data_IF_878117848832
#
_entry.id   IF_878117848832
#
_cell.length_a   1.000
_cell.length_b   1.000
_cell.length_c   1.000
_cell.angle_alpha   90.00
_cell.angle_beta   90.00
_cell.angle_gamma   90.00
#
_symmetry.space_group_name_H-M   'P 1'
#
loop_
_entity.id
_entity.type
_entity.pdbx_description
1 polymer ?
#
# COMPACT_ATOMS: atom_id res chain seq x y z
N UNK A 1 -2.84 6.26 -15.14
CA UNK A 1 -2.82 7.04 -13.68
C UNK A 1 -1.29 7.60 -13.81
N UNK A 2 -1.45 8.95 -12.99
CA UNK A 2 -0.10 9.47 -13.13
C UNK A 2 0.89 9.09 -11.57
N UNK A 3 1.90 8.45 -11.36
CA UNK A 3 2.51 8.37 -10.63
C UNK A 3 2.56 8.97 -9.21
N UNK A 4 2.71 10.93 -9.64
CA UNK A 4 2.75 11.62 -8.85
C UNK A 4 1.25 11.86 -7.73
N UNK A 5 0.41 11.14 -8.44
CA UNK A 5 -1.09 11.51 -7.85
C UNK A 5 -0.78 10.07 -6.56
N UNK A 6 -0.45 8.78 -6.51
CA UNK A 6 -0.32 8.12 -6.16
C UNK A 6 0.17 8.13 -4.90
N UNK A 7 1.73 8.70 -5.34
CA UNK A 7 2.80 9.35 -4.20
C UNK A 7 2.04 10.23 -2.98
N UNK A 8 1.06 11.33 -3.49
CA UNK A 8 0.49 12.22 -3.03
C UNK A 8 -0.73 11.54 -1.89
N UNK A 9 -1.68 10.80 -2.56
CA UNK A 9 -2.22 10.10 -1.36
C UNK A 9 -2.08 8.94 -0.58
N UNK A 10 -0.79 8.16 -1.00
CA UNK A 10 -0.24 7.51 0.05
C UNK A 10 0.87 8.79 0.96
N UNK A 11 1.25 9.52 0.48
CA UNK A 11 1.38 10.44 1.96
C UNK A 11 1.09 10.87 2.15
N UNK A 12 -0.15 11.51 2.16
CA UNK A 12 -1.61 12.20 2.92
C UNK A 12 -1.64 11.28 3.92
N UNK A 13 -1.78 9.25 3.87
CA UNK A 13 -2.15 8.65 4.56
C UNK A 13 -1.49 8.64 5.12
N UNK A 14 0.10 8.98 5.52
CA UNK A 14 1.02 8.26 6.30
C UNK A 14 0.34 8.10 7.96
N UNK A 15 0.92 7.48 8.95
CA UNK A 15 0.46 7.36 9.98
C UNK A 15 -0.68 6.79 9.96
N UNK A 16 -1.89 6.65 9.24
CA UNK A 16 -2.88 6.49 9.00
C UNK A 16 -3.11 4.63 9.69
N UNK A 17 -4.15 3.90 9.69
CA UNK A 17 -4.49 2.60 9.53
C UNK A 17 -4.75 3.10 8.07
N UNK A 18 -4.30 1.49 7.59
CA UNK A 18 -4.68 1.25 5.92
C UNK A 18 -5.01 -0.17 5.99
N UNK A 19 -6.05 -0.56 5.03
CA UNK A 19 -5.87 -1.57 4.66
C UNK A 19 -5.47 -2.41 3.31
N UNK A 20 -4.35 -2.77 2.75
CA UNK A 20 -3.63 -3.33 1.72
C UNK A 20 -4.26 -4.90 1.17
N UNK A 21 -5.10 -4.48 0.16
CA UNK A 21 -5.15 -5.95 -0.63
C UNK A 21 -4.50 -6.23 -1.73
N UNK A 22 -3.81 -6.91 -1.34
CA UNK A 22 -2.89 -7.91 -3.12
C UNK A 22 -3.52 -8.68 -3.20
N UNK A 23 -3.78 -8.82 -5.18
CA UNK A 23 -4.56 -9.73 -6.10
C UNK A 23 -3.30 -10.52 -6.53
N UNK A 24 -3.29 -11.58 -6.14
CA UNK A 24 -2.96 -13.05 -7.31
C UNK A 24 -3.09 -13.22 -8.12
N UNK A 25 -2.20 -14.41 -8.65
CA UNK A 25 -2.47 -15.02 -10.10
C UNK A 25 -3.38 -15.86 -9.90
N UNK A 26 -4.32 -16.58 -8.95
CA UNK A 26 -5.40 -17.30 -8.67
C UNK A 26 -6.63 -16.95 -7.92
N UNK A 27 -6.83 -15.40 -8.40
CA UNK A 27 -7.98 -15.13 -7.33
C UNK A 27 -7.75 -15.04 -6.21
N UNK A 28 -6.65 -15.03 -5.57
CA UNK A 28 -6.20 -15.29 -4.39
C UNK A 28 -6.23 -13.64 -3.80
N UNK A 29 -6.71 -13.32 -3.22
CA UNK A 29 -6.88 -11.59 -2.38
C UNK A 29 -6.49 -11.88 -1.12
N UNK A 30 -5.46 -10.95 -1.31
CA UNK A 30 -4.86 -11.17 0.13
C UNK A 30 -4.53 -9.62 1.02
N UNK A 31 -5.57 -9.93 2.17
CA UNK A 31 -5.57 -8.42 2.68
C UNK A 31 -4.85 -8.44 4.08
N UNK A 32 -4.26 -7.32 3.92
CA UNK A 32 -3.21 -6.55 5.25
C UNK A 32 -3.76 -5.51 5.48
N UNK A 33 -4.24 -5.67 7.22
CA UNK A 33 -4.75 -4.36 7.94
C UNK A 33 -3.32 -4.31 8.57
N UNK A 34 -2.43 -2.90 9.31
CA UNK A 34 -2.03 -2.14 9.24
C UNK A 34 -1.59 -0.69 9.14
N UNK A 35 -1.00 -0.05 9.93
CA UNK A 35 -0.56 1.46 9.65
C UNK A 35 0.69 1.50 8.41
N UNK A 36 -0.16 2.69 8.04
CA UNK A 36 1.25 3.16 7.23
C UNK A 36 2.17 3.91 7.97
N UNK A 37 3.65 3.40 7.59
CA UNK A 37 4.60 3.51 8.69
C UNK A 37 6.07 4.45 8.03
N UNK A 38 6.44 4.48 7.00
CA UNK A 38 7.45 4.95 6.00
C UNK A 38 6.87 4.65 4.73
N UNK A 39 7.25 6.08 4.22
CA UNK A 39 6.95 6.20 2.37
C UNK A 39 8.15 6.65 1.44
N UNK A 40 8.88 6.16 0.99
CA UNK A 40 9.70 6.29 0.45
C UNK A 40 9.25 6.96 -1.53
N UNK A 41 10.14 7.36 -2.23
CA UNK A 41 9.82 8.09 -3.24
C UNK A 41 9.60 6.44 -4.37
N UNK A 42 9.91 5.49 -4.54
CA UNK A 42 9.45 4.16 -4.97
C UNK A 42 8.94 3.31 -4.41
N UNK A 43 8.69 3.00 -2.78
CA UNK A 43 7.99 2.30 -1.90
C UNK A 43 7.56 2.87 -0.87
N UNK A 44 6.91 2.41 -0.64
CA UNK A 44 6.28 2.45 0.69
C UNK A 44 6.08 1.52 1.99
N UNK A 45 6.35 1.51 3.22
CA UNK A 45 6.11 0.25 4.64
C UNK A 45 4.55 0.62 4.82
N UNK A 46 4.03 -0.57 5.46
CA UNK A 46 3.15 -0.56 5.83
C UNK A 46 3.32 -1.71 7.28
N UNK A 47 2.91 -1.20 8.75
CA UNK A 47 3.48 -1.60 9.91
C UNK A 47 2.15 -2.86 10.08
N UNK A 48 1.68 -4.18 9.66
CA UNK A 48 0.90 -5.21 9.97
C UNK A 48 1.32 -6.20 11.37
N UNK A 49 0.40 -5.83 12.45
CA UNK A 49 0.73 -6.98 13.81
C UNK A 49 2.03 -7.08 14.27
N UNK A 50 2.77 -5.67 13.74
CA UNK A 50 4.35 -5.60 14.60
C UNK A 50 5.60 -6.24 12.67
N UNK A 51 4.72 -6.68 11.67
CA UNK A 51 5.95 -6.70 10.70
C UNK A 51 5.35 -5.76 9.69
N UNK A 52 7.21 -4.97 9.42
CA UNK A 52 7.04 -4.41 8.43
C UNK A 52 7.10 -4.56 6.69
N UNK A 53 5.79 -4.22 6.30
CA UNK A 53 5.62 -5.18 4.99
C UNK A 53 5.85 -3.43 3.72
N UNK A 54 6.66 -4.10 2.67
CA UNK A 54 7.21 -2.97 1.72
C UNK A 54 6.27 -2.94 0.65
N UNK A 55 6.05 -2.19 -0.20
CA UNK A 55 5.26 -2.15 -1.54
C UNK A 55 5.59 -1.02 -2.16
N UNK A 56 5.66 -1.77 -3.65
CA UNK A 56 5.94 -0.68 -4.45
C UNK A 56 4.72 0.44 -5.01
N UNK A 57 5.22 1.39 -5.64
CA UNK A 57 4.33 2.34 -6.16
C UNK A 57 3.78 1.59 -7.94
N UNK A 58 4.51 0.80 -8.35
CA UNK A 58 4.22 0.11 -9.53
C UNK A 58 3.04 -0.86 -9.46
N UNK A 59 3.09 -0.97 -7.97
CA UNK A 59 2.06 -2.41 -7.79
C UNK A 59 0.55 -2.18 -7.64
N UNK A 60 0.79 -0.71 -7.02
CA UNK A 60 -0.55 0.20 -6.69
C UNK A 60 -1.10 0.82 -8.29
N UNK A 61 -0.17 1.26 -9.20
CA UNK A 61 -0.46 1.38 -10.51
C UNK A 61 -0.77 0.14 -11.41
N UNK A 62 -0.48 -1.21 -11.43
CA UNK A 62 -1.05 -2.23 -12.16
C UNK A 62 -2.46 -2.47 -11.61
N UNK A 63 -2.66 -2.28 -10.12
CA UNK A 63 -3.11 -2.65 -9.42
C UNK A 63 -3.78 -4.33 -8.98
N UNK A 64 -2.44 -4.97 -8.88
CA UNK A 64 -1.83 -6.21 -7.79
C UNK A 64 -2.21 -5.11 -6.92
N UNK A 65 -1.78 -4.05 -6.41
CA UNK A 65 -1.96 -4.11 -4.49
C UNK A 65 -3.10 -2.93 -4.51
N UNK A 66 -3.91 -2.35 -3.92
CA UNK A 66 -4.98 -1.52 -3.64
C UNK A 66 -5.03 -1.05 -1.93
N UNK A 67 -4.75 -0.27 -1.82
CA UNK A 67 -4.50 0.69 -0.56
C UNK A 67 -5.57 1.20 0.03
N UNK A 68 -6.44 1.16 0.78
CA UNK A 68 -7.45 1.94 0.92
C UNK A 68 -7.28 2.25 2.87
N UNK A 69 -7.82 3.72 3.16
CA UNK A 69 -7.98 3.93 4.38
C UNK A 69 -9.15 3.40 5.60
N UNK A 70 -8.95 3.09 5.97
CA UNK A 70 -9.68 3.32 7.43
C UNK A 70 -10.53 4.24 8.12
#
# INVERSE_FOLDING_TARGET
MNINIIKEEIRSKLNKRVLVSVYGLRNKIERYEGVLYKVYPNLFTVLVNGDEKSFCYRDVITGDVKVKVL
#
